data_IF_830903579032
#
_entry.id   IF_830903579032
#
_cell.length_a   1.000
_cell.length_b   1.000
_cell.length_c   1.000
_cell.angle_alpha   90.00
_cell.angle_beta   90.00
_cell.angle_gamma   90.00
#
_symmetry.space_group_name_H-M   'P 1'
#
loop_
_entity.id
_entity.type
_entity.pdbx_description
1 polymer ?
#
# COMPACT_ATOMS: atom_id res chain seq x y z
N UNK A 1 -28.62 14.15 2.23
CA UNK A 1 -28.72 13.04 1.18
C UNK A 1 -27.65 12.13 1.53
N UNK A 2 -28.56 10.62 1.95
CA UNK A 2 -27.44 9.22 1.91
C UNK A 2 -27.73 9.16 0.12
N UNK A 3 -26.58 8.87 -0.01
CA UNK A 3 -26.38 8.16 -1.48
C UNK A 3 -27.43 7.04 -1.93
N UNK A 4 -27.65 6.93 -3.23
CA UNK A 4 -28.52 5.91 -3.13
C UNK A 4 -27.76 4.40 -3.94
N UNK A 5 -28.39 3.30 -3.20
CA UNK A 5 -27.47 2.06 -3.04
C UNK A 5 -26.43 1.64 -4.56
N UNK A 6 -27.33 2.43 -5.49
CA UNK A 6 -27.07 2.24 -6.52
C UNK A 6 -25.33 3.11 -7.18
N UNK A 7 -25.23 4.34 -6.77
CA UNK A 7 -23.86 5.15 -6.43
C UNK A 7 -23.28 4.54 -5.77
N UNK A 8 -23.23 3.80 -4.31
CA UNK A 8 -22.47 3.04 -3.97
C UNK A 8 -21.96 2.14 -4.66
N UNK A 9 -22.98 1.45 -5.29
CA UNK A 9 -21.99 -0.18 -5.71
C UNK A 9 -21.69 0.84 -7.11
N UNK A 10 -21.91 1.50 -7.38
CA UNK A 10 -20.40 2.26 -8.93
C UNK A 10 -19.53 2.91 -8.38
N UNK A 11 -19.26 3.12 -7.13
CA UNK A 11 -18.08 3.77 -6.59
C UNK A 11 -17.07 2.39 -6.00
N UNK A 12 -17.96 2.01 -5.69
CA UNK A 12 -16.96 0.25 -4.98
C UNK A 12 -16.63 0.04 -6.55
N UNK A 13 -17.19 -0.37 -7.24
CA UNK A 13 -16.75 -1.10 -8.36
C UNK A 13 -15.40 -0.28 -9.03
N UNK A 14 -15.91 0.98 -9.23
CA UNK A 14 -14.77 2.06 -9.53
C UNK A 14 -13.39 2.04 -8.70
N UNK A 15 -13.57 2.15 -7.42
CA UNK A 15 -12.36 1.70 -6.55
C UNK A 15 -11.65 0.29 -6.95
N UNK A 16 -12.73 -0.91 -6.97
CA UNK A 16 -12.10 -2.36 -7.18
C UNK A 16 -11.35 -2.36 -8.33
N UNK A 17 -11.98 -1.62 -9.53
CA UNK A 17 -11.13 -1.71 -10.82
C UNK A 17 -9.75 -1.18 -10.79
N UNK A 18 -9.81 -0.03 -9.85
CA UNK A 18 -8.76 0.73 -9.84
C UNK A 18 -7.56 0.16 -8.96
N UNK A 19 -7.78 -0.68 -7.95
CA UNK A 19 -6.97 -1.95 -7.42
C UNK A 19 -6.47 -2.75 -7.72
N UNK A 20 -7.35 -3.52 -8.84
CA UNK A 20 -6.82 -4.69 -9.65
C UNK A 20 -6.16 -4.14 -11.05
N UNK A 21 -6.16 -2.88 -11.57
CA UNK A 21 -5.41 -2.07 -12.48
C UNK A 21 -4.19 -1.87 -11.48
N UNK A 22 -4.21 -1.34 -10.65
CA UNK A 22 -2.85 -1.25 -9.92
C UNK A 22 -2.22 -2.57 -9.50
N UNK A 23 -2.93 -3.23 -8.95
CA UNK A 23 -1.86 -5.11 -8.56
C UNK A 23 -1.29 -5.50 -9.98
N UNK A 24 -2.31 -5.51 -11.31
CA UNK A 24 -2.33 -5.70 -12.28
C UNK A 24 -0.68 -5.09 -13.08
N UNK A 25 -0.32 -4.00 -12.72
CA UNK A 25 1.06 -3.32 -13.04
C UNK A 25 2.29 -3.39 -12.14
N UNK A 26 2.29 -4.20 -11.07
CA UNK A 26 3.12 -5.08 -10.53
C UNK A 26 3.87 -5.99 -10.53
N UNK A 27 5.15 -6.42 -10.56
CA UNK A 27 5.52 -7.88 -10.54
C UNK A 27 5.16 -9.04 -9.99
N UNK A 28 5.39 -9.69 -10.50
CA UNK A 28 4.58 -11.45 -10.24
C UNK A 28 4.71 -11.46 -8.63
N UNK A 29 6.11 -11.11 -8.24
CA UNK A 29 6.20 -11.47 -6.60
C UNK A 29 5.58 -10.52 -5.61
N UNK A 30 5.58 -9.66 -6.30
CA UNK A 30 4.61 -8.60 -5.15
C UNK A 30 3.19 -8.62 -5.59
N UNK A 31 2.78 -9.23 -6.68
CA UNK A 31 1.31 -9.88 -6.97
C UNK A 31 0.45 -11.03 -6.10
N UNK A 32 1.64 -11.84 -5.92
CA UNK A 32 1.52 -13.01 -4.75
C UNK A 32 1.44 -12.62 -3.59
N UNK A 33 2.42 -11.48 -2.98
CA UNK A 33 2.28 -11.18 -1.41
C UNK A 33 0.67 -10.25 -1.28
N UNK A 34 0.55 -9.80 -2.44
CA UNK A 34 -0.50 -8.65 -1.71
C UNK A 34 -1.96 -9.64 -2.20
N UNK A 35 -1.88 -11.43 -2.31
CA UNK A 35 -2.81 -11.66 -1.87
C UNK A 35 -3.09 -12.57 -0.78
N UNK A 36 -1.89 -12.56 -0.02
CA UNK A 36 -1.77 -13.23 0.99
C UNK A 36 -2.28 -11.90 2.16
N UNK A 37 -2.29 -11.04 2.20
CA UNK A 37 -2.59 -9.96 3.14
C UNK A 37 -3.31 -8.55 2.73
N UNK A 38 -4.43 -8.64 3.69
CA UNK A 38 -5.69 -7.31 3.44
C UNK A 38 -4.50 -6.17 2.70
N UNK A 39 -4.88 -5.27 1.83
CA UNK A 39 -4.53 -4.03 1.68
C UNK A 39 -5.40 -3.32 0.87
N UNK A 40 -5.29 -1.91 0.64
CA UNK A 40 -5.66 -0.93 0.20
C UNK A 40 -5.44 0.32 -0.21
N UNK A 41 -5.81 1.18 -1.30
CA UNK A 41 -5.42 2.49 -1.25
C UNK A 41 -6.42 3.38 -1.38
N UNK A 42 -6.31 4.40 0.21
CA UNK A 42 -7.06 5.82 0.04
C UNK A 42 -6.65 6.64 -0.57
N UNK A 43 -7.37 7.44 -1.51
CA UNK A 43 -6.59 8.91 -2.05
C UNK A 43 -6.78 10.05 -0.87
N UNK A 44 -5.58 10.59 -0.85
CA UNK A 44 -4.94 12.18 -0.43
C UNK A 44 -5.67 11.83 1.33
N UNK A 45 -4.97 10.42 2.09
CA UNK A 45 -5.04 10.69 3.23
C UNK A 45 -3.64 10.10 3.90
N UNK A 46 -2.46 10.32 2.98
CA UNK A 46 -1.65 10.51 3.43
C UNK A 46 -0.82 11.38 3.88
N UNK A 47 0.56 11.78 4.22
CA UNK A 47 0.76 12.82 4.72
C UNK A 47 0.78 13.85 3.75
N UNK A 48 0.34 14.68 3.77
CA UNK A 48 0.51 16.32 2.78
C UNK A 48 -0.35 16.10 2.11
N UNK A 49 -1.61 15.31 1.71
CA UNK A 49 -2.59 14.50 0.85
C UNK A 49 -2.03 13.69 -0.25
N UNK A 50 -0.95 13.26 0.13
CA UNK A 50 -0.57 12.12 -0.70
C UNK A 50 -1.47 10.56 -0.68
N UNK A 51 -1.40 9.70 -1.71
CA UNK A 51 -2.24 7.89 -1.51
C UNK A 51 -1.49 7.23 0.00
N UNK A 52 -2.74 7.01 0.32
CA UNK A 52 -2.22 6.40 1.53
C UNK A 52 -2.77 4.95 0.82
N UNK A 53 -1.78 3.86 1.26
CA UNK A 53 -1.73 2.39 0.70
C UNK A 53 -1.74 1.82 2.44
N UNK A 54 -3.11 0.90 3.13
CA UNK A 54 -2.54 0.05 3.83
C UNK A 54 -2.56 -0.61 3.32
N UNK A 55 -1.87 -1.48 4.73
CA UNK A 55 -1.63 -3.38 4.35
C UNK A 55 -1.73 -4.00 5.92
N UNK A 56 -1.99 -5.22 6.01
CA UNK A 56 -2.35 -5.47 7.29
C UNK A 56 -1.37 -6.63 6.48
N UNK A 57 -0.51 -7.14 7.59
CA UNK A 57 0.12 -8.40 7.37
C UNK A 57 -0.04 -9.04 8.40
N UNK A 58 0.55 -10.64 8.02
CA UNK A 58 0.23 -11.94 9.27
C UNK A 58 1.33 -11.82 10.35
N UNK A 59 2.33 -11.27 10.49
CA UNK A 59 3.94 -11.40 10.53
C UNK A 59 3.99 -10.07 11.48
N UNK A 60 5.74 -10.12 12.09
CA UNK A 60 5.90 -8.58 12.33
C UNK A 60 6.31 -7.70 11.62
N UNK A 61 6.09 -6.51 11.88
CA UNK A 61 6.64 -5.41 10.38
C UNK A 61 8.43 -5.22 10.86
N UNK A 62 9.16 -6.26 9.46
CA UNK A 62 9.91 -5.41 9.54
C UNK A 62 10.14 -4.52 8.05
N UNK A 63 10.73 -3.10 8.42
CA UNK A 63 10.73 -2.30 7.32
C UNK A 63 12.06 -2.50 5.99
N UNK A 64 12.41 -3.22 6.84
CA UNK A 64 14.13 -4.34 5.74
C UNK A 64 13.15 -5.41 4.96
N UNK A 65 12.08 -5.83 5.30
CA UNK A 65 11.20 -6.79 4.53
C UNK A 65 11.66 -6.82 3.11
N UNK A 66 12.13 -7.34 1.90
CA UNK A 66 12.27 -7.17 0.59
C UNK A 66 10.96 -7.00 -0.03
N UNK A 67 9.97 -7.66 0.31
CA UNK A 67 8.35 -7.33 0.32
C UNK A 67 7.97 -5.56 -0.11
N UNK A 68 7.98 -5.53 1.37
CA UNK A 68 7.85 -3.89 1.91
C UNK A 68 8.41 -3.27 0.85
N UNK A 69 9.99 -2.74 0.77
CA UNK A 69 10.75 -2.42 -0.21
C UNK A 69 10.65 -2.52 -1.33
N UNK A 70 10.33 -3.98 -1.97
CA UNK A 70 10.02 -3.84 -3.49
C UNK A 70 8.40 -3.37 -3.81
N UNK A 71 7.63 -3.35 -3.34
CA UNK A 71 6.38 -2.83 -2.98
C UNK A 71 6.49 -1.46 -2.94
N UNK A 72 7.23 -0.74 -2.23
CA UNK A 72 7.47 0.57 -1.79
C UNK A 72 7.83 1.58 -3.44
N UNK A 73 9.14 0.41 -4.35
CA UNK A 73 9.67 0.69 -5.32
C UNK A 73 8.49 1.25 -6.70
N UNK A 74 7.76 0.10 -6.46
CA UNK A 74 6.57 -0.20 -7.80
C UNK A 74 5.22 0.68 -7.37
N UNK A 75 5.21 0.86 -6.24
CA UNK A 75 4.35 2.14 -5.66
C UNK A 75 4.27 3.36 -6.00
N UNK A 76 5.63 3.41 -5.64
CA UNK A 76 5.68 5.13 -5.86
C UNK A 76 6.38 5.43 -7.35
N UNK A 77 6.43 3.93 -8.33
CA UNK A 77 6.40 4.55 -10.46
C UNK A 77 5.08 4.52 -10.41
N UNK A 78 4.23 3.48 -9.68
CA UNK A 78 2.87 3.90 -10.42
C UNK A 78 2.17 5.42 -10.25
N UNK A 79 2.29 5.71 -8.25
CA UNK A 79 1.67 6.66 -8.22
C UNK A 79 2.81 8.15 -7.60
N UNK A 80 3.69 7.84 -7.68
CA UNK A 80 4.36 9.22 -6.92
C UNK A 80 4.67 8.77 -5.70
N UNK A 81 5.03 9.77 -4.71
CA UNK A 81 5.14 9.01 -3.65
C UNK A 81 4.39 9.09 -3.02
N UNK A 82 4.18 7.82 -1.67
CA UNK A 82 3.11 7.47 -1.54
C UNK A 82 3.29 6.84 0.01
N UNK A 83 1.95 7.04 1.02
CA UNK A 83 2.20 6.81 2.23
C UNK A 83 2.28 5.03 2.22
N UNK A 84 2.31 4.53 3.57
CA UNK A 84 2.43 3.02 4.27
C UNK A 84 1.58 3.70 5.59
N UNK A 85 0.66 2.94 5.71
CA UNK A 85 -0.06 2.44 7.07
C UNK A 85 0.05 0.95 7.00
N UNK A 86 1.02 0.36 7.70
CA UNK A 86 1.52 -1.17 7.95
C UNK A 86 0.85 -1.35 9.42
N UNK A 87 -0.14 -2.66 9.61
CA UNK A 87 -0.46 -3.15 10.10
C UNK A 87 -0.21 -4.40 10.41
N UNK A 88 -0.07 -5.07 11.51
CA UNK A 88 -0.27 -6.36 11.98
C UNK A 88 -1.26 -6.74 12.51
N UNK A 89 -1.53 -7.99 12.36
CA UNK A 89 -2.35 -8.82 12.90
C UNK A 89 -3.26 -8.78 14.44
N UNK A 90 -2.03 -8.05 15.04
CA UNK A 90 -1.92 -7.96 16.69
C UNK A 90 -2.27 -6.82 17.58
N UNK A 91 -2.22 -5.54 16.10
CA UNK A 91 -2.16 -4.30 16.74
C UNK A 91 -3.59 -3.70 15.43
N UNK A 92 -3.96 -2.58 16.12
CA UNK A 92 -5.08 -1.78 15.19
C UNK A 92 -4.31 -0.49 15.24
N UNK A 93 -3.45 0.00 15.75
CA UNK A 93 -2.56 1.57 15.56
C UNK A 93 -1.63 0.92 14.31
N UNK A 94 -1.76 1.79 13.32
CA UNK A 94 -0.71 1.83 12.23
C UNK A 94 0.47 1.94 12.23
N UNK A 95 2.13 1.43 12.03
CA UNK A 95 3.06 1.76 11.75
C UNK A 95 3.01 3.32 10.32
N UNK A 96 2.84 3.89 10.87
CA UNK A 96 3.35 5.02 9.46
C UNK A 96 4.23 5.03 8.80
N UNK A 97 4.72 5.00 7.49
CA UNK A 97 6.13 5.05 6.79
C UNK A 97 5.58 5.75 5.80
N UNK A 98 6.93 6.62 4.62
CA UNK A 98 6.90 6.91 3.71
C UNK A 98 7.61 5.83 2.67
N UNK A 99 6.75 5.94 1.74
CA UNK A 99 7.52 5.41 0.51
C UNK A 99 9.23 5.24 0.80
N UNK A 100 9.54 6.67 0.49
CA UNK A 100 11.12 7.37 0.22
C UNK A 100 11.59 6.91 1.10
N UNK A 101 10.96 6.86 3.03
CA UNK A 101 11.84 6.06 3.60
C UNK A 101 12.13 4.70 3.83
N UNK A 102 11.32 3.85 3.18
CA UNK A 102 11.44 2.59 3.00
C UNK A 102 12.43 2.13 1.79
N UNK A 103 12.84 3.47 0.93
CA UNK A 103 13.81 3.17 -0.06
C UNK A 103 14.90 3.65 0.49
N UNK A 104 14.77 4.79 1.12
CA UNK A 104 16.44 4.95 1.54
C UNK A 104 16.81 3.82 2.38
N UNK A 105 16.23 3.09 3.28
CA UNK A 105 16.70 2.19 4.35
C UNK A 105 16.99 1.36 3.46
N UNK A 106 16.60 0.81 1.95
CA UNK A 106 17.05 -0.08 1.17
C UNK A 106 18.63 0.28 0.90
N UNK A 107 19.16 1.72 0.53
CA UNK A 107 20.08 2.26 -0.16
C UNK A 107 20.98 1.83 1.24
N UNK A 108 20.90 2.69 2.56
CA UNK A 108 21.59 2.39 3.62
C UNK A 108 22.27 0.70 3.60
N UNK A 109 21.62 -0.34 3.38
CA UNK A 109 21.95 -2.03 3.65
C UNK A 109 22.85 -2.03 2.24
N UNK A 110 22.54 -1.50 1.52
CA UNK A 110 23.46 -2.02 0.03
C UNK A 110 25.14 -1.10 0.48
N UNK A 111 25.31 -0.25 0.80
CA UNK A 111 26.49 0.71 1.47
C UNK A 111 27.06 0.21 3.31
N UNK A 112 26.17 -1.01 3.63
CA UNK A 112 27.46 -1.26 4.71
C UNK A 112 27.54 -2.69 4.27
#
# INVERSE_FOLDING_TARGET
>A
MQPSDSTLVRELYRKSARLRQFKASLDSFVQSMLDECEWGIIAAEGQGGLPLMTLRLQERIDLHDPFLVTLAEQAERYYGPIDFALFTWETSEPLRVLSKTLLDTKWRRRNH
#
